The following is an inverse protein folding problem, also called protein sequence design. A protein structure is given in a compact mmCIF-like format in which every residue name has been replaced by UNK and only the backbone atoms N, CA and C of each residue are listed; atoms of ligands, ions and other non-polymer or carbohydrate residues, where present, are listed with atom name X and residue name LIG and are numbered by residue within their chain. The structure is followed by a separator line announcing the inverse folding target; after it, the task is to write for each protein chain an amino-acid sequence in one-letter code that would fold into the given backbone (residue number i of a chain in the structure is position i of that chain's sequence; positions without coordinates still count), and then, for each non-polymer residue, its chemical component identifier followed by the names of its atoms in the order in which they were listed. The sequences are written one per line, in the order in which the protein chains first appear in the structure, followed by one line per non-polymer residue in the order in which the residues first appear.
data_IF_622712338253
#
_entry.id   IF_622712338253
#
_cell.length_a   1.000
_cell.length_b   1.000
_cell.length_c   1.000
_cell.angle_alpha   90.00
_cell.angle_beta   90.00
_cell.angle_gamma   90.00
#
_symmetry.space_group_name_H-M   'P 1'
#
loop_
_entity.id
_entity.type
_entity.pdbx_description
1 polymer ?
#
# COMPACT_ATOMS: atom_id res chain seq x y z
N UNK A 1 19.18 8.37 25.24
CA UNK A 1 19.68 9.09 23.49
C UNK A 1 20.33 9.78 23.99
N UNK A 2 21.33 9.49 23.42
CA UNK A 2 22.83 10.37 23.13
C UNK A 2 23.35 11.45 22.13
N UNK A 3 22.59 12.39 21.88
CA UNK A 3 22.46 13.18 20.67
C UNK A 3 23.96 13.73 20.59
N UNK A 4 24.47 13.81 21.76
CA UNK A 4 25.70 14.71 21.25
C UNK A 4 26.94 13.73 20.46
N UNK A 5 26.62 12.88 19.79
CA UNK A 5 27.95 11.90 18.76
C UNK A 5 27.18 11.66 17.62
N UNK A 6 26.17 12.65 16.91
CA UNK A 6 25.81 11.81 15.98
C UNK A 6 26.62 13.10 15.01
N UNK A 7 27.63 12.62 14.32
CA UNK A 7 28.01 13.35 12.95
C UNK A 7 27.35 13.89 12.14
N UNK A 8 26.84 15.03 12.07
CA UNK A 8 25.37 15.61 11.32
C UNK A 8 26.53 15.76 9.87
N UNK A 9 27.81 15.98 9.46
CA UNK A 9 28.47 16.26 8.36
C UNK A 9 29.12 15.00 7.92
N UNK A 10 29.20 13.79 7.98
CA UNK A 10 28.97 12.60 7.41
C UNK A 10 27.76 11.47 7.39
N UNK A 11 26.73 12.00 7.41
CA UNK A 11 25.49 11.70 7.10
C UNK A 11 25.40 11.65 5.84
N UNK A 12 25.30 9.97 5.60
CA UNK A 12 24.51 10.14 3.75
C UNK A 12 23.52 9.99 3.29
N UNK A 13 23.66 10.64 2.43
CA UNK A 13 22.38 11.66 1.61
C UNK A 13 21.35 10.72 1.87
N UNK A 14 20.34 10.85 2.47
CA UNK A 14 19.18 9.38 2.21
C UNK A 14 18.57 9.17 0.67
N UNK A 15 18.83 8.27 0.07
CA UNK A 15 18.45 7.48 -1.32
C UNK A 15 16.64 7.97 -1.45
N UNK A 16 16.90 9.14 -2.25
CA UNK A 16 16.01 9.27 -2.73
C UNK A 16 14.56 9.27 -1.99
N UNK A 17 13.81 10.14 -0.94
CA UNK A 17 12.59 9.76 -0.15
C UNK A 17 11.51 9.65 -0.74
N UNK A 18 11.51 10.60 -2.02
CA UNK A 18 10.48 10.52 -2.59
C UNK A 18 9.36 9.16 -2.94
N UNK A 19 8.13 8.76 -2.56
CA UNK A 19 7.58 7.55 -2.82
C UNK A 19 7.36 7.68 -3.96
N UNK A 20 7.34 6.51 -4.75
CA UNK A 20 6.94 6.42 -5.76
C UNK A 20 5.25 6.44 -6.43
N UNK A 21 5.10 7.80 -7.34
CA UNK A 21 3.80 8.04 -7.40
C UNK A 21 3.25 7.64 -8.67
N UNK A 22 2.26 6.12 -8.72
CA UNK A 22 1.94 5.63 -9.74
C UNK A 22 0.46 6.03 -9.96
N UNK A 23 0.19 7.01 -11.16
CA UNK A 23 -0.91 7.39 -11.70
C UNK A 23 -1.61 6.72 -12.54
N UNK A 24 -3.00 6.33 -12.60
CA UNK A 24 -3.81 5.69 -13.52
C UNK A 24 -4.05 6.47 -14.60
N UNK A 25 -4.03 7.59 -14.52
CA UNK A 25 -4.59 9.37 -15.68
C UNK A 25 -3.22 8.83 -16.41
N UNK A 26 -1.99 9.25 -15.69
CA UNK A 26 -0.81 9.33 -16.32
C UNK A 26 -0.09 7.67 -17.13
N UNK A 27 -0.81 6.67 -16.91
CA UNK A 27 -0.51 5.11 -17.64
C UNK A 27 -1.42 5.12 -18.76
N UNK A 28 -2.61 5.96 -18.92
CA UNK A 28 -3.31 6.29 -20.09
C UNK A 28 -4.02 4.99 -20.53
N UNK A 29 -3.59 4.77 -22.16
CA UNK A 29 -4.03 3.61 -22.41
C UNK A 29 -3.64 2.27 -22.03
N UNK A 30 -2.49 2.36 -21.62
CA UNK A 30 -1.92 0.70 -20.65
C UNK A 30 -2.83 0.12 -19.96
N UNK A 31 -3.84 1.03 -18.99
CA UNK A 31 -4.82 0.81 -18.04
C UNK A 31 -6.18 1.03 -18.52
N UNK A 32 -6.85 -0.63 -19.54
CA UNK A 32 -7.76 -0.56 -19.80
C UNK A 32 -8.85 -0.36 -18.42
N UNK A 33 -10.05 -0.07 -18.50
CA UNK A 33 -11.09 -0.10 -17.58
C UNK A 33 -11.52 -1.70 -16.81
N UNK A 34 -11.08 -2.04 -16.11
CA UNK A 34 -11.46 -3.55 -15.65
C UNK A 34 -9.87 -4.55 -15.85
N UNK A 35 -9.44 -3.84 -16.45
CA UNK A 35 -7.87 -4.26 -16.54
C UNK A 35 -6.47 -4.33 -15.30
N UNK A 36 -7.19 -3.36 -14.41
CA UNK A 36 -6.35 -2.46 -13.39
C UNK A 36 -5.79 -3.81 -12.63
N UNK A 37 -6.73 -4.70 -11.97
CA UNK A 37 -5.86 -5.95 -11.47
C UNK A 37 -5.04 -7.07 -12.09
N UNK A 38 -5.10 -7.06 -13.46
CA UNK A 38 -4.11 -7.65 -14.26
C UNK A 38 -2.43 -6.70 -14.40
N UNK A 39 -2.65 -5.36 -14.19
CA UNK A 39 -1.68 -4.63 -14.43
C UNK A 39 -1.19 -4.32 -12.94
N UNK A 40 -1.38 -4.97 -12.00
CA UNK A 40 -0.70 -4.98 -10.18
C UNK A 40 0.02 -6.29 -10.27
N UNK A 41 -0.87 -7.42 -10.97
CA UNK A 41 -0.11 -8.53 -11.07
C UNK A 41 1.43 -8.62 -12.11
N UNK A 42 1.30 -7.77 -13.10
CA UNK A 42 2.19 -7.42 -14.07
C UNK A 42 3.30 -7.30 -13.51
N UNK A 43 2.81 -5.92 -13.14
CA UNK A 43 3.78 -4.96 -12.13
C UNK A 43 4.14 -5.38 -10.70
N UNK A 44 4.18 -6.53 -10.25
CA UNK A 44 3.89 -6.74 -8.85
C UNK A 44 5.50 -7.08 -8.62
N UNK A 45 6.33 -7.33 -9.18
CA UNK A 45 8.00 -7.21 -8.65
C UNK A 45 8.45 -6.00 -8.57
N UNK A 46 7.80 -5.04 -9.71
CA UNK A 46 8.41 -3.42 -9.66
C UNK A 46 8.12 -2.41 -8.98
N UNK A 47 6.90 -3.17 -8.53
CA UNK A 47 6.09 -2.29 -6.86
C UNK A 47 6.75 -2.23 -5.94
N UNK A 48 6.79 -4.02 -5.96
CA UNK A 48 8.11 -4.61 -4.72
C UNK A 48 9.04 -3.94 -4.28
N UNK A 49 10.03 -3.58 -5.42
CA UNK A 49 10.85 -3.37 -4.91
C UNK A 49 11.11 -2.06 -4.75
N UNK A 50 10.16 -1.05 -5.33
CA UNK A 50 9.81 0.05 -5.03
C UNK A 50 9.31 0.34 -3.63
N UNK A 51 8.95 -0.26 -3.15
CA UNK A 51 8.58 -0.44 -1.51
C UNK A 51 9.41 -0.90 -1.00
N UNK A 52 10.16 -1.55 -1.44
CA UNK A 52 11.32 -2.21 -0.56
C UNK A 52 12.56 -0.69 -0.64
N UNK A 53 12.46 0.19 -1.73
CA UNK A 53 14.02 0.86 -1.94
C UNK A 53 13.18 2.27 -0.92
N UNK A 54 11.63 2.51 -1.09
CA UNK A 54 11.17 3.74 -0.61
C UNK A 54 10.52 3.78 0.29
N UNK A 55 10.37 2.68 0.55
CA UNK A 55 9.32 2.29 2.19
C UNK A 55 7.67 2.59 1.93
N UNK A 56 7.42 3.76 0.93
CA UNK A 56 6.19 3.52 0.20
C UNK A 56 6.01 3.64 -1.02
N UNK A 57 4.86 3.45 -1.30
CA UNK A 57 4.43 3.27 -2.91
C UNK A 57 2.72 4.67 -3.26
N UNK A 58 2.85 5.36 -3.43
CA UNK A 58 1.70 6.41 -3.76
C UNK A 58 0.38 5.65 -4.82
N UNK A 59 -0.22 5.26 -4.68
CA UNK A 59 -1.38 5.04 -5.86
C UNK A 59 -2.27 5.92 -6.16
N UNK A 60 -2.57 6.24 -7.26
CA UNK A 60 -3.57 7.59 -7.59
C UNK A 60 -4.44 7.03 -8.94
N UNK A 61 -5.89 7.62 -8.57
CA UNK A 61 -6.49 7.67 -9.69
C UNK A 61 -7.25 6.43 -10.23
N UNK A 62 -6.52 4.96 -9.08
CA UNK A 62 -7.25 3.57 -9.66
C UNK A 62 -8.45 3.77 -9.56
N UNK A 63 -9.68 3.39 -10.28
CA UNK A 63 -11.29 2.83 -10.08
C UNK A 63 -11.33 1.47 -9.35
N UNK A 64 -10.17 0.64 -9.31
CA UNK A 64 -10.59 -0.78 -8.14
C UNK A 64 -10.31 -0.58 -7.22
N UNK A 65 -9.36 0.38 -6.41
CA UNK A 65 -9.70 0.75 -5.33
C UNK A 65 -10.86 1.72 -4.43
N UNK A 66 -11.58 1.78 -5.29
CA UNK A 66 -12.50 2.75 -5.09
C UNK A 66 -13.74 1.92 -3.93
N UNK A 67 -13.65 0.64 -3.98
CA UNK A 67 -14.38 -0.81 -3.53
C UNK A 67 -13.27 -1.25 -2.42
N UNK A 68 -14.13 -1.48 -1.39
CA UNK A 68 -13.60 -2.64 -0.43
C UNK A 68 -12.77 -3.93 -1.35
N UNK A 69 -13.89 -4.71 -1.79
CA UNK A 69 -13.74 -5.74 -2.75
C UNK A 69 -12.49 -5.14 -3.48
N UNK A 70 -12.30 -3.95 -3.94
CA UNK A 70 -11.41 -3.90 -5.76
C UNK A 70 -10.16 -3.59 -5.06
N UNK A 71 -10.36 -2.82 -3.31
CA UNK A 71 -8.90 -2.89 -2.80
C UNK A 71 -8.51 -4.13 -2.29
N UNK A 72 -9.27 -5.11 -1.80
CA UNK A 72 -8.81 -6.33 -1.15
C UNK A 72 -8.22 -6.97 -2.90
N UNK A 73 -8.84 -7.51 -3.97
CA UNK A 73 -8.06 -7.81 -5.12
C UNK A 73 -6.96 -6.91 -5.48
N UNK A 74 -6.30 -5.51 -5.35
CA UNK A 74 -5.05 -5.74 -5.35
C UNK A 74 -4.21 -5.65 -4.45
N UNK A 75 -4.58 -5.90 -2.83
CA UNK A 75 -3.65 -6.67 -2.19
C UNK A 75 -3.56 -7.73 -2.54
N UNK A 76 -4.33 -8.68 -3.01
CA UNK A 76 -4.07 -9.82 -3.07
C UNK A 76 -3.37 -9.97 -4.68
N UNK A 77 -3.56 -9.13 -5.61
CA UNK A 77 -2.96 -9.06 -6.68
C UNK A 77 -0.81 -8.88 -6.24
N UNK A 78 -0.76 -8.18 -5.48
CA UNK A 78 0.37 -7.89 -4.69
C UNK A 78 0.68 -9.11 -3.73
N UNK A 79 0.12 -9.81 -3.68
CA UNK A 79 0.43 -10.88 -2.58
C UNK A 79 1.27 -10.63 -1.60
N UNK A 80 0.42 -9.33 -1.06
CA UNK A 80 0.56 -8.91 0.01
C UNK A 80 -0.78 -9.23 1.30
N UNK A 81 -0.27 -10.29 2.28
CA UNK A 81 -1.24 -10.44 3.45
C UNK A 81 -1.50 -9.62 4.00
N UNK A 82 -3.26 -9.07 4.23
CA UNK A 82 -3.59 -8.47 4.93
C UNK A 82 -3.09 -9.00 6.38
N UNK A 83 -2.45 -7.62 7.06
CA UNK A 83 -1.70 -7.78 7.94
C UNK A 83 -3.41 -7.67 9.55
N UNK A 84 -3.60 -8.83 10.27
CA UNK A 84 -4.46 -8.44 11.63
C UNK A 84 -3.70 -7.91 12.32
N UNK A 85 -4.30 -6.65 12.30
CA UNK A 85 -4.24 -5.92 13.61
C UNK A 85 -4.21 -7.13 15.31
N UNK A 86 -3.06 -6.20 15.94
CA UNK A 86 -2.90 -7.04 17.07
C UNK A 86 -4.17 -7.10 18.56
N UNK A 87 -4.91 -6.01 18.13
CA UNK A 87 -6.14 -6.10 18.99
C UNK A 87 -7.29 -6.86 18.00
N UNK A 88 -7.08 -7.74 17.30
CA UNK A 88 -8.06 -8.72 16.38
C UNK A 88 -7.79 -9.88 18.08
N UNK A 89 -6.69 -10.04 18.44
CA UNK A 89 -6.36 -11.27 19.58
C UNK A 89 -7.43 -10.49 20.75
N UNK A 90 -7.62 -9.61 21.53
CA UNK A 90 -8.06 -8.81 22.29
C UNK A 90 -9.67 -8.56 22.16
N UNK A 91 -10.09 -9.01 20.87
CA UNK A 91 -11.75 -9.03 20.56
C UNK A 91 -12.40 -7.74 21.64
N UNK A 92 -11.84 -6.86 21.29
CA UNK A 92 -12.65 -5.51 21.94
C UNK A 92 -13.12 -4.91 20.76
N UNK A 93 -13.31 -5.58 19.46
CA UNK A 93 -14.06 -5.20 18.26
C UNK A 93 -14.78 -5.65 17.60
N UNK A 94 -15.76 -5.07 17.12
CA UNK A 94 -16.46 -5.78 15.77
C UNK A 94 -15.89 -5.90 14.22
N UNK A 95 -15.57 -6.76 13.72
CA UNK A 95 -15.36 -6.81 12.22
C UNK A 95 -16.36 -6.66 11.75
N UNK A 96 -16.26 -5.89 10.78
CA UNK A 96 -17.16 -6.10 8.96
C UNK A 96 -17.13 -7.36 8.80
N UNK A 97 -16.34 -8.02 8.18
CA UNK A 97 -15.85 -9.24 7.98
C UNK A 97 -14.58 -9.60 8.51
N UNK A 98 -14.41 -10.86 9.47
CA UNK A 98 -13.37 -11.57 9.52
C UNK A 98 -11.98 -11.93 8.36
N UNK A 99 -12.33 -12.01 7.00
CA UNK A 99 -11.66 -12.19 6.14
C UNK A 99 -11.00 -10.74 5.57
N UNK A 100 -11.39 -9.76 5.39
CA UNK A 100 -10.95 -8.61 5.37
C UNK A 100 -9.85 -8.13 5.80
N UNK A 101 -9.81 -8.25 7.31
CA UNK A 101 -8.73 -7.40 8.40
C UNK A 101 -9.19 -5.80 8.07
N UNK A 102 -10.29 -5.31 7.63
CA UNK A 102 -11.02 -3.91 7.84
C UNK A 102 -11.86 -3.85 8.96
N UNK A 103 -11.16 -2.74 9.38
CA UNK A 103 -11.76 -2.78 10.83
C UNK A 103 -13.26 -1.72 10.34
N UNK A 104 -14.63 -1.73 11.04
CA UNK A 104 -15.34 -0.71 11.48
C UNK A 104 -16.13 0.31 10.15
N UNK A 105 -17.72 0.15 10.11
CA UNK A 105 -19.00 1.01 9.65
C UNK A 105 -18.49 1.76 10.91
N UNK A 106 -17.67 3.17 10.53
CA UNK A 106 -17.47 3.94 11.31
C UNK A 106 -19.19 4.69 11.24
N UNK A 107 -19.78 4.86 12.88
CA UNK A 107 -21.04 4.77 13.07
C UNK A 107 -21.71 5.84 12.13
N UNK A 108 -22.66 5.95 11.41
CA UNK A 108 -23.59 6.97 10.79
C UNK A 108 -24.12 7.62 12.34
#
# INVERSE_FOLDING_TARGET
WNADNIDIEDIPAPPATAPLVIDALELGGQLQRGAEAEYFVQQQEAIMEQLQKHGAVFFRNFELMKSAAGFRTMYEALKLNPCLDPIHTSGLREMVEKKDAVYEAVNK
#
